data_IF_743935453870
#
_entry.id   IF_743935453870
#
_cell.length_a   1.000
_cell.length_b   1.000
_cell.length_c   1.000
_cell.angle_alpha   90.00
_cell.angle_beta   90.00
_cell.angle_gamma   90.00
#
_symmetry.space_group_name_H-M   'P 1'
#
loop_
_entity.id
_entity.type
_entity.pdbx_description
1 polymer ?
#
# COMPACT_ATOMS: atom_id res chain seq x y z
N UNK A 1 -19.08 -4.11 -26.18
CA UNK A 1 -18.01 -4.21 -24.72
C UNK A 1 -17.03 -3.36 -25.66
N UNK A 2 -16.01 -2.86 -24.57
CA UNK A 2 -14.72 -2.16 -25.36
C UNK A 2 -14.12 -3.35 -25.09
N UNK A 3 -13.23 -3.88 -26.54
CA UNK A 3 -12.48 -4.67 -26.43
C UNK A 3 -10.92 -4.41 -25.78
N UNK A 4 -10.65 -3.74 -24.93
CA UNK A 4 -9.44 -3.14 -24.00
C UNK A 4 -10.21 -3.31 -22.62
N UNK A 5 -11.29 -4.09 -22.41
CA UNK A 5 -11.11 -4.33 -20.60
C UNK A 5 -10.82 -5.35 -20.44
N UNK A 6 -9.78 -5.33 -19.19
CA UNK A 6 -9.24 -6.74 -18.81
C UNK A 6 -9.67 -7.10 -17.66
N UNK A 7 -9.86 -8.07 -17.37
CA UNK A 7 -10.47 -8.75 -16.39
C UNK A 7 -9.44 -9.67 -15.46
N UNK A 8 -9.31 -9.36 -14.13
CA UNK A 8 -7.81 -10.22 -13.87
C UNK A 8 -8.36 -10.89 -12.27
N UNK A 9 -8.23 -12.14 -12.07
CA UNK A 9 -8.34 -12.82 -10.81
C UNK A 9 -7.13 -13.14 -9.70
N UNK A 10 -7.17 -12.55 -8.50
CA UNK A 10 -5.95 -12.67 -8.08
C UNK A 10 -6.17 -13.33 -6.91
N UNK A 11 -5.51 -14.19 -5.53
CA UNK A 11 -5.99 -14.58 -4.70
C UNK A 11 -4.67 -14.77 -3.71
N UNK A 12 -4.89 -14.28 -2.35
CA UNK A 12 -4.05 -13.66 -1.69
C UNK A 12 -4.54 -14.60 -0.04
N UNK A 13 -3.99 -13.94 0.92
CA UNK A 13 -4.33 -14.35 2.40
C UNK A 13 -4.40 -13.20 3.08
N UNK A 14 -4.13 -11.89 2.65
CA UNK A 14 -4.34 -10.54 2.60
C UNK A 14 -4.73 -9.57 1.87
N UNK A 15 -5.82 -8.84 1.86
CA UNK A 15 -6.25 -8.14 0.95
C UNK A 15 -5.75 -6.60 1.80
N UNK A 16 -5.13 -5.46 1.83
CA UNK A 16 -4.93 -4.06 2.50
C UNK A 16 -5.39 -3.43 1.26
N UNK A 17 -6.54 -2.25 1.59
CA UNK A 17 -7.08 -1.46 0.81
C UNK A 17 -6.79 -0.07 1.01
N UNK A 18 -6.04 0.57 0.56
CA UNK A 18 -5.06 1.93 1.05
C UNK A 18 -3.78 2.01 1.29
N UNK A 19 -2.97 2.63 0.39
CA UNK A 19 -1.63 2.64 0.18
C UNK A 19 -0.80 3.67 1.51
N UNK A 20 -1.63 4.30 2.19
CA UNK A 20 -1.04 5.17 3.17
C UNK A 20 0.11 4.63 4.07
N UNK A 21 0.98 5.12 5.00
CA UNK A 21 1.65 4.50 5.72
C UNK A 21 1.21 3.32 6.73
N UNK A 22 0.37 3.44 7.31
CA UNK A 22 -0.65 2.48 8.15
C UNK A 22 -1.01 1.42 6.82
N UNK A 23 -1.59 1.21 6.11
CA UNK A 23 -1.82 -0.02 5.17
C UNK A 23 -0.31 -0.71 4.24
N UNK A 24 0.85 0.38 4.29
CA UNK A 24 1.91 0.23 3.60
C UNK A 24 2.75 -0.96 4.55
N UNK A 25 2.55 -0.51 6.06
CA UNK A 25 2.98 -1.01 6.76
C UNK A 25 2.54 -2.47 7.39
N UNK A 26 1.17 -2.24 7.28
CA UNK A 26 0.31 -3.85 7.39
C UNK A 26 0.38 -4.52 6.51
N UNK A 27 0.87 -4.20 5.08
CA UNK A 27 0.87 -4.90 4.30
C UNK A 27 2.51 -5.95 3.92
N UNK A 28 3.71 -5.10 4.43
CA UNK A 28 4.79 -5.36 4.32
C UNK A 28 4.82 -6.12 5.86
N UNK A 29 4.20 -6.12 7.06
CA UNK A 29 4.55 -6.47 7.93
C UNK A 29 4.27 -8.14 7.70
N UNK A 30 2.77 -8.12 7.14
CA UNK A 30 2.55 -9.75 6.68
C UNK A 30 2.78 -10.21 5.68
N UNK A 31 3.43 -9.53 4.96
CA UNK A 31 4.32 -9.66 3.74
C UNK A 31 5.81 -10.61 4.10
N UNK A 32 6.64 -9.87 5.13
CA UNK A 32 7.79 -10.31 6.15
C UNK A 32 7.39 -11.62 7.05
N UNK A 33 6.15 -11.85 7.08
CA UNK A 33 6.20 -12.90 8.14
C UNK A 33 5.25 -14.68 6.79
N UNK A 34 5.63 -14.18 5.80
CA UNK A 34 5.28 -14.78 5.05
C UNK A 34 3.88 -15.02 3.93
N UNK A 35 3.20 -14.07 4.51
CA UNK A 35 2.06 -13.86 3.78
C UNK A 35 1.81 -13.28 2.38
N UNK A 36 1.01 -13.70 1.80
CA UNK A 36 1.29 -13.27 0.60
C UNK A 36 -0.35 -11.95 0.48
N UNK A 37 0.00 -10.76 -0.09
CA UNK A 37 -0.55 -9.56 -0.35
C UNK A 37 -0.59 -9.31 -1.61
N UNK A 38 -2.25 -8.36 -1.41
CA UNK A 38 -2.35 -7.51 -2.19
C UNK A 38 -2.71 -6.25 -1.91
N UNK A 39 -1.91 -4.92 -2.21
CA UNK A 39 -2.28 -4.01 -1.68
C UNK A 39 -2.53 -2.92 -2.64
N UNK A 40 -3.75 -2.63 -2.53
CA UNK A 40 -5.05 -1.81 -3.52
C UNK A 40 -4.60 0.05 -3.36
N UNK A 41 -4.10 0.83 -4.04
CA UNK A 41 -3.81 1.90 -3.70
C UNK A 41 -4.74 2.90 -4.86
N UNK A 42 -5.52 3.51 -4.91
CA UNK A 42 -6.43 4.42 -5.68
C UNK A 42 -4.96 5.78 -6.24
N UNK A 43 -4.24 6.17 -6.01
CA UNK A 43 -3.36 6.85 -6.10
C UNK A 43 -2.08 6.30 -7.15
N UNK A 44 -1.25 7.15 -7.64
CA UNK A 44 0.29 6.64 -7.80
C UNK A 44 1.31 6.22 -7.04
N UNK A 45 1.07 6.45 -5.99
CA UNK A 45 2.11 6.23 -4.59
C UNK A 45 1.67 6.44 -3.60
N UNK A 46 2.36 5.71 -2.73
CA UNK A 46 2.50 4.92 -1.25
C UNK A 46 2.15 6.45 -0.49
N UNK A 47 1.94 6.45 1.02
CA UNK A 47 2.21 6.92 1.85
C UNK A 47 1.11 8.19 2.40
N UNK A 48 0.33 8.04 1.54
CA UNK A 48 -1.65 9.07 2.21
C UNK A 48 -0.82 10.74 2.34
N UNK A 49 -0.92 11.24 3.38
CA UNK A 49 -0.59 12.58 3.91
C UNK A 49 0.71 13.00 3.94
N UNK A 50 1.77 11.96 4.17
CA UNK A 50 3.05 11.71 4.38
C UNK A 50 4.01 11.53 2.51
N UNK A 51 3.06 11.64 1.87
CA UNK A 51 3.49 11.16 0.11
C UNK A 51 4.15 12.85 -0.38
N UNK A 52 4.62 12.92 -1.00
CA UNK A 52 4.42 14.23 -1.51
C UNK A 52 3.58 14.99 -2.67
N UNK A 53 2.17 13.98 -2.50
CA UNK A 53 0.84 15.05 -2.84
C UNK A 53 0.76 15.73 -1.78
N UNK A 54 0.60 15.02 -0.74
CA UNK A 54 0.03 16.30 0.76
C UNK A 54 1.06 16.77 1.25
N UNK A 55 2.46 16.25 1.84
CA UNK A 55 3.99 16.94 1.77
C UNK A 55 3.58 17.16 3.34
N UNK A 56 2.62 16.72 4.16
CA UNK A 56 2.79 16.12 5.92
C UNK A 56 3.86 15.30 6.39
N UNK A 57 5.07 15.63 6.59
CA UNK A 57 6.18 15.08 7.25
C UNK A 57 5.35 13.92 8.38
N UNK A 58 5.71 13.07 8.87
CA UNK A 58 5.33 12.26 9.94
C UNK A 58 5.93 12.87 10.95
N UNK A 59 5.41 13.01 12.15
CA UNK A 59 5.33 14.12 13.66
C UNK A 59 5.16 12.71 14.07
N UNK A 60 6.63 12.39 14.84
CA UNK A 60 7.12 10.93 15.25
C UNK A 60 6.50 11.35 16.86
N UNK A 61 6.66 10.07 17.50
CA UNK A 61 6.19 10.48 19.04
C UNK A 61 6.78 11.21 19.87
N UNK A 62 6.23 11.88 20.67
CA UNK A 62 6.40 12.87 21.70
C UNK A 62 7.06 12.08 23.45
N UNK A 63 7.95 12.48 23.96
CA UNK A 63 8.53 11.42 24.97
C UNK A 63 9.81 11.59 25.11
N UNK A 64 10.07 10.51 26.43
CA UNK A 64 11.79 11.17 27.08
C UNK A 64 12.80 10.86 25.73
N UNK A 65 12.53 9.92 24.79
CA UNK A 65 13.33 9.52 23.68
C UNK A 65 12.93 10.19 22.47
N UNK A 66 11.83 10.97 22.59
CA UNK A 66 11.14 11.58 20.85
C UNK A 66 11.34 10.58 19.92
N UNK A 67 11.42 9.25 20.07
CA UNK A 67 11.46 8.28 19.19
C UNK A 67 10.44 7.69 19.00
N UNK A 68 10.06 7.08 17.29
CA UNK A 68 9.44 5.86 16.94
C UNK A 68 9.94 4.77 16.76
N UNK A 69 9.74 4.02 16.79
CA UNK A 69 9.92 2.41 16.75
C UNK A 69 9.40 1.50 15.57
N UNK A 70 10.20 0.26 14.97
CA UNK A 70 9.57 -0.79 14.27
C UNK A 70 9.34 -0.51 12.64
N UNK A 71 8.77 -0.01 11.67
CA UNK A 71 8.83 -0.29 10.18
C UNK A 71 8.53 1.26 9.47
N UNK A 72 8.40 2.28 10.75
CA UNK A 72 8.24 3.21 11.06
C UNK A 72 10.19 4.32 11.25
N UNK A 73 10.50 3.82 11.95
CA UNK A 73 12.01 3.77 11.90
C UNK A 73 12.74 3.26 10.90
N UNK A 74 12.65 2.21 10.66
CA UNK A 74 13.21 1.87 9.23
C UNK A 74 13.26 2.71 7.98
N UNK A 75 11.84 3.39 7.81
CA UNK A 75 11.34 3.89 6.88
C UNK A 75 12.33 5.64 7.00
N UNK A 76 12.44 5.77 8.08
CA UNK A 76 13.44 6.98 8.65
C UNK A 76 14.85 6.83 8.22
N UNK A 77 15.31 5.81 8.47
CA UNK A 77 16.55 5.69 8.42
C UNK A 77 16.94 5.53 7.07
N UNK A 78 16.30 4.26 6.19
CA UNK A 78 16.42 4.65 4.97
C UNK A 78 16.46 5.74 4.06
N UNK A 79 15.31 6.72 4.74
CA UNK A 79 14.95 8.26 3.83
C UNK A 79 16.15 8.77 4.47
N UNK A 80 16.68 9.19 5.46
CA UNK A 80 17.58 10.28 6.06
C UNK A 80 19.23 9.51 5.38
N UNK A 81 19.39 7.98 4.87
CA UNK A 81 20.41 8.15 4.42
C UNK A 81 20.07 8.45 2.77
N UNK A 82 19.54 7.88 2.04
CA UNK A 82 19.36 8.32 0.50
C UNK A 82 18.49 9.77 0.18
N UNK A 83 17.94 10.76 1.21
CA UNK A 83 16.92 11.59 0.92
C UNK A 83 17.88 13.05 2.08
N UNK A 84 19.16 13.31 2.23
CA UNK A 84 19.70 14.61 3.24
C UNK A 84 19.15 15.76 3.26
N UNK A 85 18.25 16.47 1.68
CA UNK A 85 17.82 17.26 1.92
C UNK A 85 16.62 16.97 2.43
N UNK A 86 15.89 16.00 2.56
CA UNK A 86 14.32 16.03 2.84
C UNK A 86 13.49 16.16 1.68
N UNK A 87 13.63 15.80 0.68
CA UNK A 87 12.94 16.04 -0.43
C UNK A 87 11.32 14.74 -0.33
N UNK A 88 10.43 15.39 -0.69
CA UNK A 88 9.30 14.29 -0.58
C UNK A 88 9.22 13.20 -1.46
N UNK A 89 9.39 13.39 -2.82
CA UNK A 89 9.29 12.62 -3.71
C UNK A 89 10.48 11.60 -4.34
N UNK A 90 11.77 11.63 -2.91
CA UNK A 90 12.42 10.60 -2.79
C UNK A 90 12.16 9.86 -1.11
N UNK A 91 11.33 10.41 -0.24
CA UNK A 91 10.48 9.89 0.69
C UNK A 91 9.94 8.69 -0.31
N UNK A 92 8.85 9.40 -1.28
CA UNK A 92 7.56 8.01 -1.39
C UNK A 92 8.32 7.22 -2.58
N UNK A 93 9.83 7.35 -2.99
CA UNK A 93 10.40 6.43 -3.72
C UNK A 93 11.45 5.29 -2.78
N UNK A 94 11.70 5.51 -1.30
CA UNK A 94 12.22 5.00 -0.13
C UNK A 94 10.65 3.64 0.08
N UNK A 95 9.63 4.71 0.50
CA UNK A 95 8.22 3.73 0.94
C UNK A 95 7.89 2.57 -0.24
N UNK A 96 7.95 3.08 -1.61
CA UNK A 96 8.03 2.30 -2.52
C UNK A 96 8.86 1.35 -2.70
N UNK A 97 10.09 1.38 -2.64
CA UNK A 97 11.73 0.52 -2.38
C UNK A 97 11.02 -0.24 -1.40
N UNK A 98 10.65 -0.45 -0.41
CA UNK A 98 10.26 -0.96 0.83
C UNK A 98 9.66 -2.04 0.88
N UNK A 99 8.36 -1.30 0.03
CA UNK A 99 6.99 -2.51 -0.30
C UNK A 99 7.54 -3.36 -1.82
N UNK A 100 7.82 -2.68 -2.44
CA UNK A 100 8.02 -3.25 -3.77
C UNK A 100 9.02 -4.31 -4.10
N UNK A 101 10.46 -4.37 -2.97
CA UNK A 101 11.49 -5.39 -3.09
C UNK A 101 11.18 -6.41 -1.84
N UNK A 102 9.44 -6.36 -1.78
CA UNK A 102 8.95 -7.63 -0.80
C UNK A 102 8.03 -8.48 -2.05
N UNK A 103 8.56 -9.41 -2.39
CA UNK A 103 7.97 -10.36 -3.05
C UNK A 103 6.66 -11.16 -3.16
N UNK A 104 6.50 -11.03 -2.10
CA UNK A 104 5.12 -11.53 -1.34
C UNK A 104 3.96 -10.53 -1.55
N UNK A 105 4.48 -8.92 -2.26
CA UNK A 105 3.23 -8.00 -2.08
C UNK A 105 3.12 -7.83 -3.55
N UNK A 106 1.71 -7.93 -4.17
CA UNK A 106 1.42 -7.36 -4.97
C UNK A 106 0.66 -6.02 -5.05
N UNK A 107 1.18 -4.97 -5.33
CA UNK A 107 1.19 -3.54 -5.31
C UNK A 107 0.17 -3.22 -6.58
N UNK A 108 -0.81 -2.79 -6.50
CA UNK A 108 -1.81 -2.20 -7.34
C UNK A 108 -1.86 -0.39 -7.19
N UNK A 109 -1.25 0.10 -7.88
CA UNK A 109 -1.58 1.79 -8.14
C UNK A 109 -2.49 2.03 -8.93
N UNK A 110 -3.25 2.95 -9.05
CA UNK A 110 -3.78 3.88 -9.53
C UNK A 110 -5.42 2.84 -9.71
N UNK A 111 -5.38 2.32 -8.84
CA UNK A 111 -6.43 1.30 -8.45
C UNK A 111 -7.27 1.44 -7.45
N UNK A 112 -8.28 1.71 -7.81
CA UNK A 112 -9.71 2.30 -6.48
C UNK A 112 -10.34 0.80 -6.43
N UNK A 113 -10.38 0.57 -5.18
CA UNK A 113 -11.96 -0.71 -4.59
C UNK A 113 -12.94 0.39 -4.52
N UNK A 114 -13.70 -0.19 -5.52
CA UNK A 114 -15.16 -0.08 -5.67
C UNK A 114 -16.52 -0.78 -5.15
N UNK A 115 -16.35 -2.32 -4.94
CA UNK A 115 -17.29 -3.03 -4.26
C UNK A 115 -16.35 -4.66 -3.29
N UNK A 116 -17.30 -4.72 -2.67
CA UNK A 116 -17.03 -6.11 -1.82
C UNK A 116 -18.13 -7.11 -1.28
N UNK A 117 -17.60 -8.06 -1.77
CA UNK A 117 -18.33 -9.27 -1.80
C UNK A 117 -18.35 -10.06 -0.34
N UNK A 118 -19.47 -10.33 0.48
CA UNK A 118 -19.75 -10.90 1.90
C UNK A 118 -19.90 -12.53 1.71
N UNK A 119 -19.40 -13.19 2.45
CA UNK A 119 -19.82 -14.67 2.05
C UNK A 119 -20.82 -15.00 2.37
N UNK A 120 -21.38 -16.53 2.59
CA UNK A 120 -22.63 -16.66 1.94
C UNK A 120 -23.72 -16.34 3.68
N UNK A 121 -22.67 -16.07 4.58
CA UNK A 121 -23.47 -15.88 6.15
C UNK A 121 -23.26 -14.31 6.67
N UNK A 122 -22.88 -13.51 6.03
CA UNK A 122 -22.43 -12.17 5.96
C UNK A 122 -21.91 -11.32 7.25
N UNK A 123 -20.97 -12.69 7.40
CA UNK A 123 -19.99 -12.39 8.53
C UNK A 123 -18.63 -12.15 7.99
N UNK A 124 -18.22 -12.12 6.48
CA UNK A 124 -16.95 -12.12 6.26
C UNK A 124 -16.69 -11.23 4.99
N UNK A 125 -15.86 -10.64 4.46
CA UNK A 125 -15.44 -10.11 3.18
C UNK A 125 -15.23 -11.06 2.35
N UNK A 126 -15.50 -11.73 1.64
CA UNK A 126 -15.31 -12.97 0.59
C UNK A 126 -13.70 -12.46 -0.56
N UNK A 127 -14.40 -11.50 -1.09
CA UNK A 127 -13.92 -10.75 -2.36
C UNK A 127 -13.93 -9.06 -2.14
N UNK A 128 -13.12 -8.48 -2.92
CA UNK A 128 -13.50 -7.27 -3.48
C UNK A 128 -13.22 -7.29 -5.13
N UNK A 129 -13.94 -6.15 -5.37
CA UNK A 129 -13.92 -5.72 -7.07
C UNK A 129 -13.53 -4.13 -6.96
N UNK A 130 -12.04 -4.45 -7.85
CA UNK A 130 -11.28 -3.35 -8.00
C UNK A 130 -10.81 -3.19 -9.41
N UNK A 131 -11.15 -1.56 -9.98
CA UNK A 131 -10.44 -1.00 -10.75
C UNK A 131 -9.14 -0.06 -10.90
N UNK A 132 -8.68 -0.58 -12.09
CA UNK A 132 -7.26 0.06 -12.54
C UNK A 132 -7.70 0.85 -13.72
N UNK A 133 -7.63 2.56 -13.71
CA UNK A 133 -7.90 3.30 -14.72
C UNK A 133 -6.50 3.24 -15.77
N UNK A 134 -4.98 3.28 -15.21
CA UNK A 134 -4.42 3.11 -16.45
C UNK A 134 -4.25 2.26 -17.39
N UNK A 135 -4.39 0.79 -16.63
CA UNK A 135 -4.32 -0.27 -17.85
C UNK A 135 -5.70 -0.87 -18.32
N UNK A 136 -7.11 0.07 -17.76
CA UNK A 136 -8.34 -0.74 -17.73
C UNK A 136 -8.39 -1.79 -17.86
N UNK A 137 -8.11 -2.58 -16.59
CA UNK A 137 -8.10 -3.60 -15.83
C UNK A 137 -9.38 -3.51 -14.58
N UNK A 138 -10.04 -4.72 -14.88
CA UNK A 138 -10.79 -5.06 -13.41
C UNK A 138 -10.02 -6.15 -12.71
N UNK A 139 -9.89 -5.79 -11.42
CA UNK A 139 -9.15 -6.66 -10.21
C UNK A 139 -10.24 -7.58 -9.41
N UNK A 140 -10.75 -8.89 -9.41
CA UNK A 140 -11.10 -9.48 -8.19
C UNK A 140 -10.37 -10.05 -7.83
N UNK A 141 -10.26 -9.40 -6.20
CA UNK A 141 -9.37 -10.05 -5.08
C UNK A 141 -10.10 -11.29 -4.11
N UNK A 142 -9.31 -12.16 -3.67
CA UNK A 142 -10.18 -13.31 -3.34
C UNK A 142 -8.86 -13.50 -2.34
#
# INVERSE_FOLDING_TARGET
MNPNLRHETIRCELCVIGGGLAGSFAALAAARRGAKVVLIQDRPMLGGNASSEIRMWVRGAHGVYNRESGLISELEERNIHGNPTLVHSLFDATLYGMVYENPNIRMLLNTSCVDASMNGTNTGIRSVTAWQSTTYTWFTVY
#
